data_IF_132070136852
#
_entry.id   IF_132070136852
#
_cell.length_a   1.000
_cell.length_b   1.000
_cell.length_c   1.000
_cell.angle_alpha   90.00
_cell.angle_beta   90.00
_cell.angle_gamma   90.00
#
_symmetry.space_group_name_H-M   'P 1'
#
loop_
_entity.id
_entity.type
_entity.pdbx_description
1 polymer ?
#
# COMPACT_ATOMS: atom_id res chain seq x y z
N UNK A 1 -5.20 0.30 -16.55
CA UNK A 1 -5.90 -0.25 -15.38
C UNK A 1 -6.05 0.93 -14.45
N UNK A 2 -7.06 0.80 -13.66
CA UNK A 2 -7.65 1.81 -12.85
C UNK A 2 -7.78 1.60 -11.79
N UNK A 3 -6.39 2.25 -11.02
CA UNK A 3 -6.18 2.17 -9.45
C UNK A 3 -7.64 3.20 -8.55
N UNK A 4 -7.97 2.01 -7.49
CA UNK A 4 -8.98 2.59 -6.64
C UNK A 4 -8.28 3.42 -5.77
N UNK A 5 -8.64 4.49 -5.66
CA UNK A 5 -8.24 5.39 -4.47
C UNK A 5 -7.75 5.18 -3.34
N UNK A 6 -7.27 5.02 -2.67
CA UNK A 6 -7.02 4.86 -0.80
C UNK A 6 -7.51 5.88 -0.17
N UNK A 7 -7.89 5.77 1.06
CA UNK A 7 -8.29 6.57 1.77
C UNK A 7 -7.05 7.02 2.59
N UNK A 8 -7.13 8.51 2.96
CA UNK A 8 -6.06 8.75 3.39
C UNK A 8 -5.87 8.42 5.53
N UNK A 9 -4.58 8.12 5.85
CA UNK A 9 -4.39 8.20 6.76
C UNK A 9 -4.72 9.32 7.63
N UNK A 10 -4.52 9.66 9.08
CA UNK A 10 -4.59 10.61 9.78
C UNK A 10 -3.21 11.92 9.90
N UNK A 11 -2.19 11.37 8.58
CA UNK A 11 -1.05 12.33 8.18
C UNK A 11 -1.49 12.51 6.15
N UNK A 12 -2.52 12.67 6.15
CA UNK A 12 -3.36 12.76 4.72
C UNK A 12 -2.17 13.61 3.37
N UNK A 13 -1.63 14.75 4.36
CA UNK A 13 -0.66 15.42 3.40
C UNK A 13 0.71 14.87 3.32
N UNK A 14 1.04 13.54 3.54
CA UNK A 14 2.17 12.99 3.32
C UNK A 14 2.20 12.46 2.20
N UNK A 15 1.00 11.35 1.75
CA UNK A 15 1.05 10.50 1.10
C UNK A 15 -0.35 10.53 0.58
N UNK A 16 -0.21 10.44 -0.60
CA UNK A 16 -1.40 10.07 -1.24
C UNK A 16 -1.48 9.08 -2.64
N UNK A 17 -1.92 7.55 -2.95
CA UNK A 17 -2.22 6.68 -3.28
C UNK A 17 -3.49 6.21 -3.86
N UNK A 18 -3.43 5.45 -5.49
CA UNK A 18 -4.12 4.56 -5.74
C UNK A 18 -4.02 2.89 -5.94
N UNK A 19 -4.31 1.94 -5.17
CA UNK A 19 -4.35 0.58 -5.36
C UNK A 19 -5.29 -0.18 -6.02
N UNK A 20 -4.53 -1.24 -7.00
CA UNK A 20 -5.65 -2.32 -7.40
C UNK A 20 -4.92 -3.50 -6.75
N UNK A 21 -6.34 -4.18 -6.58
CA UNK A 21 -5.72 -5.96 -6.06
C UNK A 21 -6.62 -6.79 -7.26
N UNK A 22 -5.73 -7.35 -7.68
CA UNK A 22 -6.60 -8.59 -8.84
C UNK A 22 -6.20 -9.86 -8.28
N UNK A 23 -7.40 -10.29 -8.09
CA UNK A 23 -7.52 -11.66 -7.53
C UNK A 23 -6.74 -13.40 -8.78
N UNK A 24 -6.18 -14.17 -8.45
CA UNK A 24 -5.29 -15.07 -9.35
C UNK A 24 -5.55 -16.39 -8.49
N UNK A 25 -5.54 -16.84 -9.57
CA UNK A 25 -5.69 -18.41 -9.33
C UNK A 25 -4.68 -19.10 -7.90
N UNK A 26 -3.35 -18.65 -7.92
CA UNK A 26 -2.70 -18.61 -7.00
C UNK A 26 -2.41 -17.40 -5.99
N UNK A 27 -3.10 -16.81 -5.64
CA UNK A 27 -3.25 -15.45 -4.67
C UNK A 27 -3.52 -14.44 -5.36
N UNK A 28 -2.85 -13.37 -4.83
CA UNK A 28 -3.47 -11.72 -4.85
C UNK A 28 -1.88 -11.39 -5.73
N UNK A 29 -2.69 -10.29 -6.81
CA UNK A 29 -1.87 -9.55 -7.39
C UNK A 29 -2.24 -7.97 -6.44
N UNK A 30 -0.96 -7.19 -6.35
CA UNK A 30 -0.87 -5.91 -5.90
C UNK A 30 -0.32 -4.76 -6.68
N UNK A 31 -1.39 -3.78 -7.58
CA UNK A 31 -0.58 -2.99 -8.55
C UNK A 31 -0.80 -1.40 -7.62
N UNK A 32 0.11 -0.51 -7.66
CA UNK A 32 -0.03 0.71 -6.99
C UNK A 32 0.47 2.16 -7.16
N UNK A 33 0.03 3.55 -6.92
CA UNK A 33 1.05 4.32 -7.38
C UNK A 33 1.21 4.76 -6.49
N UNK A 34 1.70 5.96 -5.72
CA UNK A 34 1.66 7.08 -4.93
C UNK A 34 2.76 8.62 -5.31
N UNK A 35 1.84 9.49 -4.78
CA UNK A 35 2.26 10.74 -4.70
C UNK A 35 2.70 11.28 -3.69
N UNK A 36 4.08 11.40 -3.36
CA UNK A 36 4.67 12.26 -2.53
C UNK A 36 4.12 13.30 -2.18
N UNK A 37 3.63 13.63 -0.86
CA UNK A 37 3.21 14.81 -0.40
C UNK A 37 4.43 16.05 0.15
N UNK A 38 3.80 17.13 0.89
CA UNK A 38 4.68 18.33 0.77
C UNK A 38 5.73 17.62 2.35
N UNK A 39 4.83 17.17 3.35
CA UNK A 39 5.31 16.55 4.50
C UNK A 39 6.16 14.93 4.59
N UNK A 40 6.51 14.67 3.14
CA UNK A 40 6.97 13.41 3.08
C UNK A 40 8.36 13.53 3.55
N UNK A 41 8.63 12.40 4.29
CA UNK A 41 10.37 12.50 4.93
C UNK A 41 10.93 12.64 3.47
N UNK A 42 12.26 13.12 3.67
CA UNK A 42 13.47 13.00 2.46
C UNK A 42 13.96 11.41 2.66
N UNK A 43 13.91 10.66 1.46
CA UNK A 43 14.89 9.21 1.61
C UNK A 43 14.05 8.15 2.28
N UNK A 44 12.47 8.88 2.76
CA UNK A 44 11.67 7.31 3.46
C UNK A 44 11.90 5.90 2.67
N UNK A 45 11.84 5.37 3.58
CA UNK A 45 11.13 4.16 3.10
C UNK A 45 9.84 3.50 3.19
N UNK A 46 9.20 3.20 2.64
CA UNK A 46 8.04 2.56 2.14
C UNK A 46 7.23 1.39 2.27
N UNK A 47 6.14 0.67 2.51
CA UNK A 47 5.94 -0.83 2.91
C UNK A 47 4.47 -0.81 2.71
N UNK A 48 4.33 -1.80 1.87
CA UNK A 48 2.72 -1.96 1.27
C UNK A 48 2.14 -3.39 2.54
N UNK A 49 1.31 -2.84 3.18
CA UNK A 49 0.96 -4.15 4.42
C UNK A 49 -0.18 -4.58 4.20
N UNK A 50 -0.56 -5.50 4.30
CA UNK A 50 -1.72 -6.36 4.05
C UNK A 50 -2.24 -7.23 5.24
N UNK A 51 -3.75 -6.27 5.80
CA UNK A 51 -4.51 -7.48 7.28
C UNK A 51 -4.91 -7.96 6.30
N UNK A 52 -4.99 -9.71 7.18
CA UNK A 52 -5.52 -11.29 6.97
C UNK A 52 -6.67 -10.79 7.91
N UNK A 53 -8.00 -11.78 7.30
CA UNK A 53 -9.29 -12.10 8.58
C UNK A 53 -8.77 -12.49 9.53
N UNK A 54 -7.91 -13.03 10.36
CA UNK A 54 -7.04 -13.41 11.36
C UNK A 54 -6.69 -12.40 12.06
N UNK A 55 -6.60 -10.92 11.31
CA UNK A 55 -6.24 -9.60 12.02
C UNK A 55 -4.32 -9.97 12.05
N UNK A 56 -4.00 -10.62 11.18
CA UNK A 56 -2.40 -11.05 11.02
C UNK A 56 -2.25 -10.27 10.15
N UNK A 57 -0.99 -9.53 9.82
CA UNK A 57 -0.24 -8.05 9.03
C UNK A 57 1.10 -8.88 8.68
N UNK A 58 1.38 -8.29 7.18
CA UNK A 58 1.95 -8.66 6.21
C UNK A 58 2.51 -8.12 5.91
N UNK A 59 3.79 -7.47 5.72
CA UNK A 59 4.74 -6.60 4.77
C UNK A 59 4.95 -6.97 3.43
N UNK A 60 4.01 -6.69 2.06
CA UNK A 60 3.67 -7.68 0.85
C UNK A 60 4.81 -7.15 -0.14
N UNK A 61 5.44 -5.66 -0.06
CA UNK A 61 6.65 -5.07 -0.28
C UNK A 61 7.10 -4.04 -0.28
N UNK A 62 8.33 -3.37 -0.44
CA UNK A 62 9.10 -2.12 0.42
C UNK A 62 9.51 -1.55 -0.55
N UNK A 63 9.22 -0.12 -0.53
CA UNK A 63 9.74 0.95 -1.77
C UNK A 63 10.80 2.12 -0.85
N UNK A 64 11.85 2.68 -1.78
CA UNK A 64 12.85 3.97 -1.34
C UNK A 64 11.74 5.06 -2.64
N UNK A 65 11.66 6.17 -1.71
CA UNK A 65 10.90 7.27 -2.09
C UNK A 65 12.06 7.79 -3.18
N UNK A 66 11.64 7.96 -4.74
CA UNK A 66 12.43 8.97 -5.66
C UNK A 66 11.62 9.48 -6.69
N UNK A 67 12.15 10.70 -6.44
CA UNK A 67 11.47 12.20 -6.89
C UNK A 67 10.07 12.24 -6.17
N UNK A 68 8.97 12.68 -6.84
CA UNK A 68 7.67 13.27 -6.23
C UNK A 68 6.62 12.56 -6.35
N UNK A 69 6.99 11.06 -7.25
CA UNK A 69 6.22 10.33 -8.05
C UNK A 69 6.60 8.30 -7.80
N UNK A 70 6.06 7.64 -7.00
CA UNK A 70 6.04 6.67 -7.31
C UNK A 70 5.17 5.89 -8.25
N UNK A 71 5.37 5.20 -9.46
CA UNK A 71 4.26 4.67 -10.26
C UNK A 71 4.75 3.38 -10.57
N UNK A 72 3.95 2.04 -11.30
CA UNK A 72 3.99 1.05 -11.85
C UNK A 72 5.02 0.14 -10.55
N UNK A 73 4.34 0.68 -9.60
CA UNK A 73 4.99 -0.56 -8.06
C UNK A 73 3.98 -2.08 -8.32
N UNK A 74 4.46 -3.21 -8.17
CA UNK A 74 3.97 -4.29 -8.38
C UNK A 74 4.24 -5.16 -7.30
N UNK A 75 3.58 -5.85 -6.65
CA UNK A 75 3.73 -7.06 -5.44
C UNK A 75 2.81 -8.05 -5.89
N UNK A 76 3.26 -9.36 -5.39
CA UNK A 76 2.32 -10.52 -5.30
C UNK A 76 2.35 -11.52 -4.08
N UNK A 77 1.21 -11.72 -3.64
CA UNK A 77 1.21 -12.88 -2.27
C UNK A 77 0.45 -13.95 -2.35
N UNK A 78 0.78 -15.21 -1.79
CA UNK A 78 -0.35 -16.12 -2.03
C UNK A 78 -1.12 -16.32 -1.38
N UNK A 79 -1.47 -14.85 -0.58
CA UNK A 79 -2.61 -14.67 0.40
C UNK A 79 -3.99 -14.63 -1.04
N UNK A 80 -5.26 -15.73 -0.79
CA UNK A 80 -6.45 -15.22 -1.57
C UNK A 80 -6.76 -13.20 -1.07
N UNK A 81 -7.06 -13.00 -2.23
CA UNK A 81 -8.09 -11.57 -1.89
C UNK A 81 -8.96 -11.60 -1.25
N UNK A 82 -10.03 -12.45 -0.59
CA UNK A 82 -11.11 -12.61 0.16
C UNK A 82 -10.50 -13.18 1.34
N UNK A 83 -9.04 -13.54 1.79
CA UNK A 83 -8.83 -13.01 2.96
C UNK A 83 -7.87 -11.85 3.61
N UNK A 84 -7.61 -11.16 2.53
CA UNK A 84 -7.37 -10.07 3.09
C UNK A 84 -8.62 -8.88 3.29
N UNK A 85 -8.25 -7.97 4.57
CA UNK A 85 -9.03 -7.22 4.53
C UNK A 85 -9.10 -5.76 4.73
N UNK A 86 -7.90 -5.29 4.48
CA UNK A 86 -7.41 -4.14 4.68
C UNK A 86 -6.02 -4.02 3.45
N UNK A 87 -5.67 -3.47 2.61
CA UNK A 87 -4.17 -3.04 2.80
C UNK A 87 -3.81 -1.27 3.01
N UNK A 88 -2.67 -1.79 3.48
CA UNK A 88 -1.80 -0.15 3.83
C UNK A 88 -0.42 0.14 3.88
N UNK A 89 -0.74 1.37 3.55
CA UNK A 89 1.15 2.04 2.93
C UNK A 89 1.26 2.62 4.05
N UNK A 90 2.68 2.61 4.93
CA UNK A 90 3.27 2.68 5.82
C UNK A 90 4.81 3.27 5.62
N UNK A 91 5.02 4.29 6.97
CA UNK A 91 6.80 3.84 6.43
C UNK A 91 7.30 2.83 7.39
N UNK A 92 8.24 2.58 6.61
CA UNK A 92 8.97 1.78 7.19
C UNK A 92 9.43 1.24 8.47
N UNK A 93 8.84 0.59 9.68
CA UNK A 93 8.74 0.96 11.27
C UNK A 93 7.87 0.90 11.82
N UNK A 94 6.79 1.66 11.11
CA UNK A 94 5.65 2.77 11.55
C UNK A 94 4.79 2.19 11.49
N UNK A 95 3.66 1.63 12.40
CA UNK A 95 2.10 1.08 12.82
C UNK A 95 1.12 2.07 12.13
N UNK A 96 1.43 3.42 11.87
CA UNK A 96 0.20 4.29 11.38
C UNK A 96 0.73 4.05 9.93
N UNK A 97 -0.76 3.79 9.76
CA UNK A 97 -1.15 3.79 7.72
C UNK A 97 -1.35 5.51 7.39
N UNK A 98 -0.67 5.75 6.51
CA UNK A 98 -0.61 6.65 5.68
C UNK A 98 -1.89 6.53 4.43
N UNK A 99 -1.91 5.63 3.80
CA UNK A 99 -2.90 5.53 3.09
C UNK A 99 -3.68 4.15 3.49
N UNK A 100 -4.80 3.77 3.28
CA UNK A 100 -5.29 2.81 3.82
C UNK A 100 -6.73 2.29 2.30
N UNK A 101 -6.59 1.43 2.16
CA UNK A 101 -8.18 0.31 1.46
C UNK A 101 -8.61 -1.00 2.06
N UNK A 102 -9.56 -0.51 2.87
CA UNK A 102 -10.75 -1.62 2.68
C UNK A 102 -10.99 -2.40 1.62
N UNK A 103 -11.40 -3.39 1.99
CA UNK A 103 -11.72 -4.64 0.86
C UNK A 103 -12.53 -5.72 1.19
#
# INVERSE_FOLDING_TARGET
MTFQPMDPGTDSTTLTAGLQIEEKSWGTRLDWNCDYGADAPDNSRYELVVTQTDNTTLTVATWDAAGSRAADLSASTAIPSLKITSVEIRLQGSTVALARLDT
#
